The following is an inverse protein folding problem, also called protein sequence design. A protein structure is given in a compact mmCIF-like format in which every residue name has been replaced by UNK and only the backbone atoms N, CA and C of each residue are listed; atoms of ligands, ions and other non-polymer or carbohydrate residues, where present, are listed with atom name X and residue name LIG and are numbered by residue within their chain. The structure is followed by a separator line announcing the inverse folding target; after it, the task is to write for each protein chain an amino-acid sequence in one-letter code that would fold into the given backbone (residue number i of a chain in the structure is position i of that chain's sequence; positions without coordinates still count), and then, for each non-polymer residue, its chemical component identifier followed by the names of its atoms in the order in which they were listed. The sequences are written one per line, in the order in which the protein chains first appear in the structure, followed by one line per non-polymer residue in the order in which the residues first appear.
data_IF_929187277487
#
_entry.id   IF_929187277487
#
_cell.length_a   1.000
_cell.length_b   1.000
_cell.length_c   1.000
_cell.angle_alpha   90.00
_cell.angle_beta   90.00
_cell.angle_gamma   90.00
#
_symmetry.space_group_name_H-M   'P 1'
#
loop_
_entity.id
_entity.type
_entity.pdbx_description
1 polymer ?
#
# COMPACT_ATOMS: atom_id res chain seq x y z
N UNK A 1 -12.78 -14.96 -4.81
CA UNK A 1 -11.87 -14.17 -6.39
C UNK A 1 -10.74 -13.46 -5.78
N UNK A 2 -9.54 -14.04 -6.52
CA UNK A 2 -8.31 -13.61 -6.33
C UNK A 2 -7.87 -12.38 -7.00
N UNK A 3 -7.92 -11.16 -6.12
CA UNK A 3 -7.89 -9.84 -6.85
C UNK A 3 -6.42 -9.77 -7.27
N UNK A 4 -5.89 -9.67 -6.21
CA UNK A 4 -3.87 -9.36 -6.11
C UNK A 4 -3.28 -10.80 -6.73
N UNK A 5 -3.75 -11.37 -6.97
CA UNK A 5 -2.78 -13.24 -7.25
C UNK A 5 -2.19 -12.68 -8.17
N UNK A 6 -0.61 -13.17 -8.04
CA UNK A 6 0.76 -12.90 -9.12
C UNK A 6 1.27 -14.31 -9.16
N UNK A 7 0.99 -14.88 -10.40
CA UNK A 7 1.71 -15.91 -11.22
C UNK A 7 1.74 -15.91 -12.71
N UNK A 8 2.86 -15.20 -12.95
CA UNK A 8 2.84 -14.75 -14.84
C UNK A 8 3.09 -16.66 -15.39
N UNK A 9 3.88 -16.94 -15.13
CA UNK A 9 3.91 -18.86 -15.58
C UNK A 9 2.71 -19.67 -15.58
N UNK A 10 2.04 -19.23 -14.42
CA UNK A 10 0.63 -20.21 -14.68
C UNK A 10 -0.72 -19.00 -15.11
N UNK A 11 -0.38 -18.20 -15.92
CA UNK A 11 -1.08 -16.96 -16.58
C UNK A 11 -2.18 -16.63 -15.21
N UNK A 12 -1.74 -16.33 -14.07
CA UNK A 12 -2.62 -16.41 -13.00
C UNK A 12 -2.24 -14.53 -12.04
N UNK A 13 -2.74 -13.75 -13.17
CA UNK A 13 -2.26 -11.90 -13.04
C UNK A 13 -3.68 -11.27 -12.17
N UNK A 14 -3.22 -10.32 -11.58
CA UNK A 14 -4.26 -9.31 -11.34
C UNK A 14 -5.40 -8.77 -11.51
N UNK A 15 -6.75 -9.02 -11.57
CA UNK A 15 -7.72 -8.77 -11.67
C UNK A 15 -8.71 -7.91 -11.49
N UNK A 16 -8.95 -6.56 -12.01
CA UNK A 16 -10.03 -5.21 -12.04
C UNK A 16 -11.10 -6.38 -10.68
N UNK A 17 -11.07 -5.83 -9.66
CA UNK A 17 -12.17 -6.02 -8.25
C UNK A 17 -13.59 -6.03 -8.73
N UNK A 18 -14.13 -4.74 -9.86
CA UNK A 18 -15.15 -4.15 -10.35
C UNK A 18 -15.77 -5.20 -11.67
N UNK A 19 -14.53 -6.19 -11.77
CA UNK A 19 -15.00 -6.76 -12.93
C UNK A 19 -15.23 -8.57 -12.68
N UNK A 20 -15.36 -8.58 -11.28
CA UNK A 20 -15.18 -9.48 -10.26
C UNK A 20 -16.57 -9.82 -9.51
N UNK A 21 -17.62 -10.55 -9.38
CA UNK A 21 -18.59 -11.27 -8.62
C UNK A 21 -17.73 -11.18 -7.30
N UNK A 22 -18.14 -9.78 -6.40
CA UNK A 22 -17.58 -9.75 -4.76
C UNK A 22 -16.07 -9.62 -5.07
N UNK A 23 -15.28 -8.86 -5.93
CA UNK A 23 -13.87 -8.45 -5.83
C UNK A 23 -13.34 -8.37 -4.57
N UNK A 24 -14.53 -7.38 -3.83
CA UNK A 24 -13.72 -6.44 -2.74
C UNK A 24 -14.40 -7.26 -1.28
N UNK A 25 -14.58 -8.52 -1.93
CA UNK A 25 -14.85 -9.70 -0.09
C UNK A 25 -13.51 -9.64 0.17
N UNK A 26 -13.00 -9.33 1.36
CA UNK A 26 -11.69 -9.87 1.58
C UNK A 26 -12.11 -11.29 2.17
N UNK A 27 -11.23 -11.93 1.54
CA UNK A 27 -10.66 -13.81 2.65
C UNK A 27 -10.62 -13.61 4.12
N UNK A 28 -10.95 -14.72 4.99
CA UNK A 28 -11.04 -14.24 5.97
C UNK A 28 -9.66 -14.57 6.52
N UNK A 29 -9.24 -13.92 7.50
CA UNK A 29 -7.96 -13.78 8.46
C UNK A 29 -7.48 -14.98 8.69
N UNK A 30 -8.18 -16.40 8.81
CA UNK A 30 -7.85 -17.65 9.18
C UNK A 30 -7.24 -18.34 7.80
N UNK A 31 -7.29 -17.77 6.51
CA UNK A 31 -6.36 -17.94 5.39
C UNK A 31 -5.36 -17.10 5.19
N UNK A 32 -4.68 -16.47 6.31
CA UNK A 32 -3.24 -15.60 6.25
C UNK A 32 -2.52 -16.61 6.53
N UNK A 33 -1.24 -16.42 5.46
CA UNK A 33 -0.08 -17.25 5.98
C UNK A 33 1.06 -17.21 6.79
N UNK A 34 0.78 -15.55 6.56
CA UNK A 34 1.94 -14.48 7.30
C UNK A 34 1.37 -13.94 8.48
N UNK A 35 0.43 -14.46 9.18
CA UNK A 35 -0.58 -13.37 10.07
C UNK A 35 0.04 -12.02 11.13
N UNK A 36 1.38 -12.13 11.45
CA UNK A 36 1.76 -11.33 11.90
C UNK A 36 2.44 -10.45 10.93
N UNK A 37 2.65 -10.41 9.59
CA UNK A 37 3.49 -9.51 8.52
C UNK A 37 2.51 -9.10 7.42
N UNK A 38 0.97 -9.19 7.90
CA UNK A 38 0.30 -8.74 7.10
C UNK A 38 -0.65 -8.09 7.69
N UNK A 39 -0.84 -6.86 6.82
CA UNK A 39 -1.38 -5.77 7.72
C UNK A 39 -3.49 -5.95 7.86
N UNK A 40 -3.75 -5.75 8.71
CA UNK A 40 -5.39 -5.63 8.48
C UNK A 40 -5.97 -4.77 8.60
N UNK A 41 -5.71 -3.50 9.27
CA UNK A 41 -6.11 -1.77 9.56
C UNK A 41 -4.91 -1.16 9.38
N UNK A 42 -4.86 -0.38 8.71
CA UNK A 42 -3.71 0.79 8.52
C UNK A 42 -4.32 2.14 8.85
N UNK A 43 -3.89 2.90 9.43
CA UNK A 43 -3.54 4.39 9.87
C UNK A 43 -3.56 5.14 8.15
N UNK A 44 -4.41 6.03 7.44
CA UNK A 44 -4.59 6.83 6.37
C UNK A 44 -4.51 8.07 6.52
N UNK A 45 -3.24 8.31 5.91
CA UNK A 45 -2.32 9.72 5.72
C UNK A 45 -1.35 9.86 7.17
N UNK A 46 -0.17 10.62 6.53
CA UNK A 46 1.60 10.79 7.43
C UNK A 46 0.91 11.33 8.53
N UNK A 47 0.47 11.18 9.40
CA UNK A 47 0.32 11.72 10.41
C UNK A 47 1.28 11.68 11.76
N UNK A 48 2.60 10.96 11.59
CA UNK A 48 4.01 10.88 12.49
C UNK A 48 4.75 11.26 11.76
N UNK A 49 6.06 12.07 12.37
CA UNK A 49 7.12 12.24 11.63
C UNK A 49 6.97 12.94 10.89
N UNK A 50 5.80 14.16 10.55
CA UNK A 50 6.06 15.44 9.68
C UNK A 50 7.09 15.92 9.63
N UNK A 51 7.73 16.12 8.67
CA UNK A 51 9.05 16.81 8.74
C UNK A 51 8.31 18.64 8.05
N UNK A 52 8.01 19.38 9.67
CA UNK A 52 7.74 21.11 9.52
C UNK A 52 6.24 21.44 8.78
N UNK A 53 5.91 20.67 7.95
CA UNK A 53 4.32 21.02 7.14
C UNK A 53 3.64 19.85 7.63
N UNK A 54 2.41 20.59 7.77
CA UNK A 54 1.05 19.97 8.22
C UNK A 54 0.91 19.15 7.04
N UNK A 55 0.84 20.31 6.14
CA UNK A 55 0.15 19.81 4.46
C UNK A 55 1.47 18.98 4.24
N UNK A 56 1.00 18.07 3.01
CA UNK A 56 1.19 17.16 1.91
C UNK A 56 1.89 18.09 0.68
N UNK A 57 1.99 17.55 0.01
CA UNK A 57 3.55 18.30 -1.23
C UNK A 57 2.14 18.40 -2.26
N UNK A 58 1.78 19.45 -2.48
CA UNK A 58 0.50 19.95 -3.88
C UNK A 58 1.51 19.15 -5.56
N UNK A 59 0.94 17.99 -5.28
CA UNK A 59 1.34 17.72 -6.77
C UNK A 59 0.63 18.08 -7.89
N UNK A 60 -0.55 18.49 -7.57
CA UNK A 60 -1.45 19.08 -8.79
C UNK A 60 -2.01 20.35 -8.55
N UNK A 61 -1.35 21.31 -8.95
CA UNK A 61 -1.50 22.71 -9.08
C UNK A 61 -3.32 23.03 -9.52
N UNK A 62 -4.39 23.60 -8.95
CA UNK A 62 -5.90 23.67 -8.81
C UNK A 62 -6.18 22.45 -8.14
N UNK A 63 -6.05 21.31 -6.94
CA UNK A 63 -6.60 20.45 -6.34
C UNK A 63 -7.65 21.49 -5.42
N UNK A 64 -8.68 20.85 -5.14
CA UNK A 64 -10.05 21.81 -4.34
C UNK A 64 -9.58 21.78 -2.74
N UNK A 65 -8.31 21.42 -2.43
CA UNK A 65 -7.53 22.25 -1.47
C UNK A 65 -7.68 22.93 -1.59
N UNK A 66 -6.36 24.23 -2.70
CA UNK A 66 -6.14 25.16 -3.44
C UNK A 66 -6.91 25.95 -2.99
N UNK A 67 -8.14 25.66 -3.31
CA UNK A 67 -9.82 26.66 -3.43
C UNK A 67 -10.06 27.10 -1.68
N UNK A 68 -9.02 26.66 -0.35
CA UNK A 68 -9.39 26.24 0.77
C UNK A 68 -10.91 25.83 1.52
N UNK A 69 -11.47 25.27 0.17
CA UNK A 69 -13.03 24.88 0.48
C UNK A 69 -13.28 23.58 0.68
N UNK A 70 -12.18 23.17 1.54
CA UNK A 70 -12.21 21.83 2.79
C UNK A 70 -12.09 21.77 3.93
N UNK A 71 -11.78 20.39 4.35
CA UNK A 71 -11.82 19.81 5.29
C UNK A 71 -10.60 20.72 6.44
N UNK A 72 -9.17 20.55 5.54
CA UNK A 72 -8.20 21.29 5.99
C UNK A 72 -7.50 22.45 6.05
N UNK A 73 -8.71 23.59 5.82
CA UNK A 73 -8.20 25.08 5.75
C UNK A 73 -7.16 25.10 4.63
N UNK A 74 -7.26 24.72 3.59
CA UNK A 74 -6.81 24.89 2.64
C UNK A 74 -5.27 24.38 2.00
N UNK A 75 -4.65 22.99 3.45
CA UNK A 75 -4.16 22.23 3.18
C UNK A 75 -4.08 20.99 2.60
N UNK A 76 -3.67 20.64 1.57
CA UNK A 76 -3.90 19.08 0.79
C UNK A 76 -3.04 18.26 2.01
N UNK A 77 -3.81 16.94 2.63
CA UNK A 77 -3.49 15.92 3.44
C UNK A 77 -2.41 15.41 2.50
N UNK A 78 -1.48 14.26 2.94
CA UNK A 78 -0.74 13.35 2.29
C UNK A 78 -1.63 11.77 2.05
N UNK A 79 -1.99 11.83 0.64
CA UNK A 79 -3.16 11.02 0.05
C UNK A 79 -2.85 9.32 0.81
N UNK A 80 -1.67 8.92 1.04
CA UNK A 80 -1.70 7.88 1.87
C UNK A 80 -0.16 7.97 2.72
N UNK A 81 0.31 7.00 2.92
CA UNK A 81 1.61 6.60 3.67
C UNK A 81 2.64 6.81 3.45
N UNK A 82 2.93 7.15 1.99
CA UNK A 82 3.79 7.18 0.99
C UNK A 82 4.71 8.34 0.90
N UNK A 83 5.46 7.99 2.20
CA UNK A 83 6.72 8.95 2.76
C UNK A 83 7.36 7.69 3.69
N UNK A 84 8.73 8.03 3.35
CA UNK A 84 9.87 6.83 4.00
C UNK A 84 10.24 7.64 5.39
N UNK A 85 9.38 8.57 5.65
CA UNK A 85 9.43 8.84 7.21
C UNK A 85 7.53 8.52 8.13
N UNK A 86 6.87 8.13 6.90
CA UNK A 86 5.90 7.74 7.53
C UNK A 86 5.67 6.24 8.06
N UNK A 87 5.11 6.64 9.31
CA UNK A 87 5.06 5.23 10.71
C UNK A 87 3.74 4.88 10.88
N UNK A 88 3.29 5.04 10.13
CA UNK A 88 1.49 3.96 10.35
C UNK A 88 1.52 3.51 11.85
N UNK A 89 0.67 3.79 12.86
CA UNK A 89 -0.16 2.62 13.35
C UNK A 89 -0.68 1.66 12.84
N UNK A 90 -0.48 0.34 12.71
CA UNK A 90 -1.33 -0.93 12.00
C UNK A 90 -1.38 -2.22 13.10
N UNK A 91 -2.74 -2.55 12.52
CA UNK A 91 -3.57 -4.03 13.52
C UNK A 91 -2.80 -4.92 12.27
N UNK A 92 -2.05 -5.76 12.93
CA UNK A 92 -1.75 -7.21 12.11
C UNK A 92 -2.93 -7.80 11.84
N UNK A 93 -2.81 -8.93 10.96
CA UNK A 93 -3.46 -9.85 10.46
C UNK A 93 -4.51 -11.37 11.96
N UNK A 94 -3.09 -11.01 12.79
CA UNK A 94 -3.29 -11.35 14.02
C UNK A 94 -3.87 -10.73 15.35
N UNK A 95 -4.31 -9.69 14.89
CA UNK A 95 -4.80 -9.32 16.20
C UNK A 95 -3.51 -8.35 17.11
N UNK A 96 -2.89 -8.29 16.42
CA UNK A 96 -1.21 -7.50 17.35
C UNK A 96 -1.02 -6.02 16.48
N UNK A 97 -1.04 -4.90 17.37
CA UNK A 97 -0.61 -3.89 17.17
C UNK A 97 0.79 -3.61 16.60
N UNK A 98 1.12 -2.79 15.84
CA UNK A 98 2.94 -2.32 15.60
C UNK A 98 2.65 -0.76 15.09
N UNK A 99 3.94 -0.45 15.04
CA UNK A 99 4.31 1.38 14.13
C UNK A 99 4.77 -0.08 12.93
N UNK A 100 4.08 0.86 11.90
CA UNK A 100 5.24 0.12 10.67
C UNK A 100 5.52 1.07 9.94
N UNK A 101 6.67 0.99 9.62
CA UNK A 101 7.35 1.73 8.72
C UNK A 101 7.56 1.70 7.62
N UNK A 102 6.95 2.68 6.71
CA UNK A 102 6.75 2.48 5.45
C UNK A 102 8.09 2.44 4.44
N UNK A 103 9.21 2.61 4.53
CA UNK A 103 10.50 3.03 4.59
C UNK A 103 10.92 1.04 4.05
N UNK A 104 10.66 0.69 5.47
CA UNK A 104 11.50 -0.65 5.95
C UNK A 104 10.65 -1.77 4.67
N UNK A 105 9.28 -1.80 4.77
CA UNK A 105 8.30 -2.57 3.82
C UNK A 105 8.76 -2.06 2.16
N UNK A 106 8.88 -0.89 2.16
CA UNK A 106 9.52 -0.31 0.58
C UNK A 106 10.77 -1.41 0.00
N UNK A 107 11.93 -1.35 0.81
CA UNK A 107 12.85 -2.00 1.03
C UNK A 107 12.65 -3.51 0.84
N UNK A 108 11.70 -3.78 1.75
CA UNK A 108 11.30 -5.79 2.06
C UNK A 108 10.69 -5.92 0.71
N UNK A 109 9.93 -5.01 0.21
CA UNK A 109 9.26 -5.13 -1.06
C UNK A 109 10.64 -5.26 -2.23
N UNK A 110 11.33 -4.44 -2.27
CA UNK A 110 12.29 -4.64 -3.71
C UNK A 110 13.16 -5.47 -3.39
N UNK A 111 14.16 -6.20 -2.17
CA UNK A 111 14.52 -7.03 -1.86
C UNK A 111 13.87 -8.44 -2.46
N UNK A 112 12.52 -8.19 -2.07
CA UNK A 112 11.44 -9.60 -3.01
C UNK A 112 11.87 -9.66 -4.15
N UNK A 113 11.48 -8.30 -5.19
CA UNK A 113 11.31 -8.46 -6.04
C UNK A 113 13.19 -8.84 -6.76
N UNK A 114 14.07 -8.43 -6.18
CA UNK A 114 15.98 -8.67 -7.12
C UNK A 114 15.40 -9.78 -6.89
N UNK A 115 14.83 -10.58 -5.78
CA UNK A 115 15.35 -12.38 -5.32
C UNK A 115 14.75 -13.07 -6.45
N UNK A 116 13.43 -12.62 -7.17
CA UNK A 116 13.48 -13.46 -8.23
C UNK A 116 13.06 -13.06 -9.34
N UNK A 117 13.82 -13.32 -10.49
CA UNK A 117 14.23 -12.94 -11.84
C UNK A 117 13.05 -12.76 -13.25
N UNK A 118 12.18 -13.90 -12.33
CA UNK A 118 11.27 -13.91 -13.33
C UNK A 118 9.92 -13.48 -12.58
N UNK A 119 9.77 -12.67 -11.82
CA UNK A 119 8.71 -12.22 -10.81
C UNK A 119 9.38 -10.81 -9.98
N UNK A 120 9.48 -9.94 -10.60
CA UNK A 120 9.90 -8.26 -10.39
C UNK A 120 9.01 -7.65 -9.77
N UNK A 121 7.91 -8.45 -9.44
CA UNK A 121 6.82 -7.98 -8.51
C UNK A 121 7.76 -8.09 -7.06
N UNK A 122 7.71 -7.20 -6.39
CA UNK A 122 7.51 -7.83 -5.00
C UNK A 122 6.35 -7.53 -3.42
N UNK A 123 7.08 -7.15 -2.45
CA UNK A 123 5.33 -7.80 -1.94
C UNK A 123 4.16 -7.07 -2.25
N UNK A 124 4.49 -6.38 -3.20
CA UNK A 124 2.96 -5.28 -3.58
C UNK A 124 2.94 -5.74 -4.92
N UNK A 125 1.67 -5.68 -5.45
CA UNK A 125 1.90 -5.63 -7.37
C UNK A 125 2.05 -4.45 -7.60
N UNK A 126 2.84 -3.93 -8.41
CA UNK A 126 2.72 -2.69 -9.15
C UNK A 126 2.53 -2.68 -10.97
N UNK A 127 2.51 -1.96 -11.72
CA UNK A 127 2.10 -2.04 -13.35
C UNK A 127 0.74 -2.78 -13.35
N UNK A 128 -0.24 -2.90 -12.70
CA UNK A 128 -1.40 -3.69 -12.64
C UNK A 128 -1.73 -3.11 -13.87
N UNK A 129 -3.31 -3.53 -14.97
CA UNK A 129 -3.44 -2.54 -15.78
C UNK A 129 -4.82 -1.85 -15.98
N UNK A 130 -4.93 -2.08 -14.24
CA UNK A 130 -6.45 -1.08 -14.08
C UNK A 130 -6.07 -0.38 -13.20
N UNK A 131 -4.61 -0.14 -12.43
CA UNK A 131 -4.32 0.51 -11.54
C UNK A 131 -2.83 0.61 -11.31
N UNK A 132 -1.99 1.25 -12.29
CA UNK A 132 -0.86 1.31 -12.85
C UNK A 132 0.22 1.83 -11.49
N UNK A 133 -0.13 2.75 -10.63
CA UNK A 133 0.70 2.94 -9.87
C UNK A 133 0.49 2.75 -8.41
N UNK A 134 -0.67 2.10 -8.31
CA UNK A 134 -1.15 1.60 -6.90
C UNK A 134 -1.62 2.79 -6.28
N UNK A 135 -2.05 2.48 -5.09
CA UNK A 135 -2.78 3.42 -4.27
C UNK A 135 -2.12 4.43 -3.77
N UNK A 136 -2.00 6.06 -4.36
CA UNK A 136 -1.40 7.10 -4.71
C UNK A 136 0.00 7.02 -4.30
N UNK A 137 0.40 6.16 -5.00
CA UNK A 137 2.06 5.58 -4.76
C UNK A 137 2.81 6.87 -5.60
N UNK A 138 2.10 7.23 -6.87
CA UNK A 138 2.82 8.62 -7.60
C UNK A 138 2.55 9.56 -6.79
N UNK A 139 1.94 10.18 -6.22
CA UNK A 139 1.84 11.20 -4.71
C UNK A 139 2.60 11.54 -3.52
N UNK A 140 3.79 9.96 -3.73
CA UNK A 140 4.75 9.61 -2.83
C UNK A 140 5.23 11.32 -2.49
N UNK A 141 5.93 11.77 -1.54
CA UNK A 141 6.50 13.25 -1.33
C UNK A 141 8.56 12.74 -1.30
N UNK A 142 8.81 11.48 -1.23
CA UNK A 142 9.91 11.14 -1.10
C UNK A 142 10.72 9.99 -2.13
N UNK A 143 9.54 9.88 -2.92
CA UNK A 143 9.98 8.90 -4.18
C UNK A 143 9.87 7.46 -3.56
N UNK A 144 9.32 7.38 -2.25
CA UNK A 144 9.35 5.81 -1.64
C UNK A 144 7.90 5.07 -2.12
N UNK A 145 8.05 4.21 -3.04
CA UNK A 145 6.94 4.04 -3.32
C UNK A 145 6.62 2.40 -2.93
N UNK A 146 5.27 2.70 -2.39
CA UNK A 146 4.94 1.61 -1.55
C UNK A 146 3.20 1.58 -1.62
N UNK A 147 2.45 1.06 -2.06
CA UNK A 147 1.14 0.34 -1.78
C UNK A 147 0.69 -0.99 -1.04
N UNK A 148 1.75 -1.69 -0.56
CA UNK A 148 1.41 -2.61 0.98
C UNK A 148 0.20 -2.43 1.04
N UNK A 149 -0.65 -3.42 2.22
CA UNK A 149 -1.80 -2.85 2.84
C UNK A 149 -2.83 -3.39 1.37
N UNK A 150 -2.87 -2.53 0.55
CA UNK A 150 -4.13 -2.05 -0.31
C UNK A 150 -3.69 -3.16 -1.66
N UNK A 151 -2.81 -3.15 -1.87
CA UNK A 151 -1.94 -3.83 -3.31
C UNK A 151 -1.10 -5.12 -3.11
N UNK A 152 -1.34 -5.61 -1.59
CA UNK A 152 -0.50 -6.48 -1.25
C UNK A 152 -0.47 -7.98 -2.18
N UNK A 153 0.48 -8.53 -2.95
CA UNK A 153 0.98 -9.83 -3.67
C UNK A 153 -0.06 -10.94 -2.72
N UNK A 154 -1.01 -11.86 -3.73
CA UNK A 154 -1.37 -13.02 -3.00
C UNK A 154 -2.17 -12.31 -1.80
N UNK A 155 -2.70 -10.87 -1.67
CA UNK A 155 -3.71 -10.57 -0.35
C UNK A 155 -3.55 -10.52 0.70
N UNK A 156 -4.54 -11.47 1.55
CA UNK A 156 -4.60 -11.77 2.51
C UNK A 156 -3.34 -13.07 3.07
N UNK A 157 -3.08 -13.57 1.59
CA UNK A 157 -2.25 -14.96 1.72
C UNK A 157 -0.52 -14.57 1.51
N UNK A 158 -0.35 -13.35 1.08
CA UNK A 158 0.77 -12.68 0.85
C UNK A 158 0.83 -11.75 2.58
N UNK A 159 2.10 -11.03 2.39
CA UNK A 159 2.88 -10.45 3.51
C UNK A 159 3.25 -8.74 2.85
N UNK A 160 3.18 -7.85 3.79
CA UNK A 160 3.13 -6.44 3.36
C UNK A 160 5.03 -6.31 4.22
N UNK A 161 5.44 -6.69 5.12
CA UNK A 161 6.84 -7.01 5.48
C UNK A 161 7.51 -8.43 5.42
N UNK A 162 8.96 -8.63 5.75
CA UNK A 162 9.53 -9.57 5.94
C UNK A 162 9.55 -9.66 7.48
N UNK A 163 10.13 -11.01 7.45
CA UNK A 163 9.97 -11.23 9.26
C UNK A 163 11.63 -10.86 9.92
N UNK A 164 11.89 -9.80 10.32
CA UNK A 164 13.12 -9.54 10.82
C UNK A 164 13.55 -10.08 11.87
#
# INVERSE_FOLDING_TARGET
PAVYQWNALAGKLPQDPMNIPRGFKPPSTDQAKYPSHKTWLMEHNWLQNVDNNECGVNWQFGAWFDEGDGCWDGCEPEHFNSSRHSEPVTVLADGSTTILNTSDCAADSERVADEDPYNNQGLWLKDMSFDPDGYYADLATDWVQWSGHTHTKDGIRGRDKLAK
#
